data_IF_668122087577
#
_entry.id   IF_668122087577
#
_cell.length_a   1.000
_cell.length_b   1.000
_cell.length_c   1.000
_cell.angle_alpha   90.00
_cell.angle_beta   90.00
_cell.angle_gamma   90.00
#
_symmetry.space_group_name_H-M   'P 1'
#
loop_
_entity.id
_entity.type
_entity.pdbx_description
1 polymer ?
#
# COMPACT_ATOMS: atom_id res chain seq x y z
N UNK A 1 -12.92 -16.80 12.90
CA UNK A 1 -13.07 -14.97 13.13
C UNK A 1 -11.91 -15.24 13.86
N UNK A 2 -10.22 -14.83 13.02
CA UNK A 2 -9.63 -14.44 14.45
C UNK A 2 -10.16 -13.25 15.03
N UNK A 3 -10.14 -13.10 16.17
CA UNK A 3 -10.58 -11.80 17.59
C UNK A 3 -9.38 -10.85 17.20
N UNK A 4 -9.60 -9.63 17.65
CA UNK A 4 -8.91 -8.64 17.63
C UNK A 4 -7.84 -8.41 18.84
N UNK A 5 -7.48 -9.24 19.36
CA UNK A 5 -6.58 -9.71 20.48
C UNK A 5 -5.14 -10.49 19.49
N UNK A 6 -5.77 -11.17 18.30
CA UNK A 6 -4.48 -11.94 17.21
C UNK A 6 -3.65 -10.99 16.68
N UNK A 7 -4.17 -9.63 16.78
CA UNK A 7 -3.73 -8.01 16.30
C UNK A 7 -2.48 -7.48 17.17
N UNK A 8 -2.28 -8.12 18.62
CA UNK A 8 -1.03 -7.68 18.76
C UNK A 8 -0.19 -8.34 19.17
N UNK A 9 1.17 -7.63 19.48
CA UNK A 9 2.03 -7.71 18.77
C UNK A 9 2.77 -8.97 20.12
N UNK A 10 3.16 -10.08 19.76
CA UNK A 10 3.61 -11.28 20.83
C UNK A 10 5.23 -11.07 21.05
N UNK A 11 5.79 -11.64 22.07
CA UNK A 11 6.55 -11.23 22.29
C UNK A 11 8.10 -12.25 21.45
N UNK A 12 7.30 -12.92 20.69
CA UNK A 12 7.91 -13.89 20.06
C UNK A 12 8.07 -13.99 18.66
N UNK A 13 7.26 -12.93 18.19
CA UNK A 13 7.01 -12.36 16.88
C UNK A 13 8.27 -11.84 16.04
N UNK A 14 9.44 -11.87 15.93
CA UNK A 14 10.38 -11.92 15.50
C UNK A 14 10.18 -12.81 14.20
N UNK A 15 9.60 -13.44 13.82
CA UNK A 15 9.33 -14.03 12.82
C UNK A 15 7.59 -14.00 12.41
N UNK A 16 7.41 -13.29 11.22
CA UNK A 16 6.65 -13.22 10.47
C UNK A 16 6.17 -15.27 10.08
N UNK A 17 4.59 -15.72 11.18
CA UNK A 17 4.34 -16.89 10.19
C UNK A 17 3.46 -16.03 9.32
N UNK A 18 3.04 -15.11 8.83
CA UNK A 18 2.45 -14.28 8.12
C UNK A 18 2.82 -14.78 6.51
N UNK A 19 3.94 -15.55 6.18
CA UNK A 19 4.67 -15.36 5.05
C UNK A 19 5.02 -16.85 4.31
N UNK A 20 4.16 -17.70 4.48
CA UNK A 20 4.22 -19.09 4.23
C UNK A 20 4.34 -19.34 2.58
N UNK A 21 4.82 -19.78 1.76
CA UNK A 21 5.51 -20.17 0.49
C UNK A 21 4.12 -20.96 0.34
N UNK A 22 3.51 -20.42 -0.93
CA UNK A 22 2.75 -21.31 -1.54
C UNK A 22 1.58 -21.11 -0.83
N UNK A 23 0.76 -19.97 0.18
CA UNK A 23 -0.31 -20.14 0.48
C UNK A 23 -1.37 -19.18 -0.56
N UNK A 24 -2.49 -19.44 -0.93
CA UNK A 24 -3.47 -18.53 -1.18
C UNK A 24 -3.21 -17.26 -1.66
N UNK A 25 -3.55 -16.28 -3.12
CA UNK A 25 -3.35 -14.74 -3.20
C UNK A 25 -4.02 -14.07 -2.18
N UNK A 26 -5.42 -15.27 -1.93
CA UNK A 26 -5.90 -13.87 -0.91
C UNK A 26 -5.49 -13.92 0.26
N UNK A 27 -5.17 -14.83 0.83
CA UNK A 27 -4.91 -14.91 2.58
C UNK A 27 -3.41 -14.38 2.47
N UNK A 28 -2.30 -14.44 1.43
CA UNK A 28 -0.94 -13.30 1.42
C UNK A 28 -1.84 -12.05 1.73
N UNK A 29 -2.83 -11.92 0.64
CA UNK A 29 -3.21 -10.02 0.94
C UNK A 29 -3.72 -9.73 2.17
N UNK A 30 -4.58 -10.81 2.83
CA UNK A 30 -4.84 -10.50 4.38
C UNK A 30 -3.98 -10.44 5.25
N UNK A 31 -2.79 -11.24 4.94
CA UNK A 31 -1.78 -11.28 5.98
C UNK A 31 -1.18 -9.82 5.91
N UNK A 32 -0.83 -9.62 4.52
CA UNK A 32 -0.25 -8.05 4.15
C UNK A 32 -0.95 -6.82 5.39
N UNK A 33 -2.34 -7.13 5.02
CA UNK A 33 -3.46 -6.01 5.55
C UNK A 33 -3.26 -5.93 7.23
N UNK A 34 -2.96 -7.25 7.83
CA UNK A 34 -2.56 -7.53 9.03
C UNK A 34 -1.25 -7.49 9.89
N UNK A 35 -0.38 -7.35 8.61
CA UNK A 35 0.83 -6.92 9.25
C UNK A 35 1.12 -5.15 9.37
N UNK A 36 0.34 -4.39 8.26
CA UNK A 36 -0.18 -3.21 8.73
C UNK A 36 -0.65 -2.75 9.66
N UNK A 37 -1.80 -3.42 9.65
CA UNK A 37 -2.51 -2.92 11.53
C UNK A 37 -1.23 -3.10 12.49
N UNK A 38 -0.96 -4.20 12.54
CA UNK A 38 0.01 -4.47 14.20
C UNK A 38 1.11 -3.52 13.95
N UNK A 39 1.62 -3.23 12.92
CA UNK A 39 2.91 -2.20 12.90
C UNK A 39 2.36 -0.70 13.46
N UNK A 40 1.11 -0.27 12.90
CA UNK A 40 0.62 0.68 13.69
C UNK A 40 -0.22 0.71 14.56
N UNK A 41 -0.25 -0.89 15.23
CA UNK A 41 -1.17 -1.05 16.65
C UNK A 41 -2.95 -0.86 16.74
N UNK A 42 -3.00 -1.16 15.36
CA UNK A 42 -4.29 -0.85 14.78
C UNK A 42 -5.41 -1.43 16.15
N UNK A 43 -6.82 -0.69 16.67
CA UNK A 43 -7.39 -1.71 17.36
C UNK A 43 -8.67 -1.31 17.05
N UNK A 44 -9.96 -1.77 17.90
CA UNK A 44 -11.17 -1.23 17.67
C UNK A 44 -11.79 0.06 17.79
N UNK A 45 -11.08 0.51 18.67
CA UNK A 45 -11.38 1.72 19.24
C UNK A 45 -10.67 2.98 18.64
N UNK A 46 -9.64 2.65 17.50
CA UNK A 46 -8.96 3.94 17.11
C UNK A 46 -9.92 4.11 15.85
N UNK A 47 -9.64 5.41 15.43
CA UNK A 47 -9.82 5.91 13.69
C UNK A 47 -8.88 5.94 12.94
N UNK A 48 -8.92 5.10 11.54
CA UNK A 48 -7.98 5.01 11.02
C UNK A 48 -8.33 5.70 9.84
N UNK A 49 -7.44 6.53 8.74
CA UNK A 49 -7.41 7.12 7.87
C UNK A 49 -6.68 6.34 6.65
N UNK A 50 -7.32 6.05 5.78
CA UNK A 50 -6.64 5.12 4.46
C UNK A 50 -6.45 6.00 3.47
N UNK A 51 -5.30 6.33 3.25
CA UNK A 51 -4.72 7.27 2.23
C UNK A 51 -4.81 6.42 0.81
N UNK A 52 -5.44 6.82 -0.76
CA UNK A 52 -5.32 5.89 -1.50
C UNK A 52 -6.08 4.28 -1.15
N UNK A 53 -7.65 4.45 -1.02
CA UNK A 53 -8.14 2.98 -0.42
C UNK A 53 -8.19 1.99 -2.08
N UNK A 54 -7.57 2.23 -3.30
CA UNK A 54 -7.72 1.13 -4.40
C UNK A 54 -9.10 0.83 -4.36
N UNK A 55 -9.55 -0.79 -4.12
CA UNK A 55 -10.81 -1.32 -4.19
C UNK A 55 -11.10 -1.44 -3.26
N UNK A 56 -10.91 -0.79 -1.57
CA UNK A 56 -11.55 -0.32 -0.65
C UNK A 56 -11.47 -2.38 0.37
N UNK A 57 -10.03 -2.82 0.22
CA UNK A 57 -9.78 -4.08 0.65
C UNK A 57 -9.42 -3.97 2.36
N UNK A 58 -8.02 -2.87 2.02
CA UNK A 58 -7.73 -2.56 3.33
C UNK A 58 -8.89 -2.14 4.44
N UNK A 59 -9.61 -1.18 3.89
CA UNK A 59 -11.02 -0.76 4.63
C UNK A 59 -12.25 -1.76 5.06
N UNK A 60 -12.32 -2.48 4.44
CA UNK A 60 -13.04 -4.02 4.49
C UNK A 60 -12.54 -4.70 5.86
N UNK A 61 -11.44 -4.68 5.67
CA UNK A 61 -10.20 -5.65 6.28
C UNK A 61 -10.41 -5.02 7.90
N UNK A 62 -9.56 -3.61 8.23
CA UNK A 62 -9.89 -2.71 9.06
C UNK A 62 -10.96 -2.58 10.30
N UNK A 63 -12.44 -2.38 9.15
CA UNK A 63 -13.69 -2.33 9.85
C UNK A 63 -13.87 -3.75 10.51
N UNK A 64 -13.72 -4.77 9.57
CA UNK A 64 -14.58 -6.13 9.46
C UNK A 64 -13.13 -6.68 10.47
N UNK A 65 -12.52 -7.00 10.66
CA UNK A 65 -11.62 -8.16 11.19
C UNK A 65 -10.89 -7.23 12.59
N UNK A 66 -10.64 -5.77 12.62
CA UNK A 66 -10.17 -4.88 13.27
C UNK A 66 -10.90 -4.57 14.47
N UNK A 67 -12.38 -3.80 13.49
CA UNK A 67 -13.41 -3.15 14.23
C UNK A 67 -13.17 -1.76 14.09
N UNK A 68 -12.40 -1.38 13.72
CA UNK A 68 -11.87 0.14 13.80
C UNK A 68 -12.60 0.97 12.91
N UNK A 69 -13.06 2.31 13.30
CA UNK A 69 -13.54 3.62 12.51
C UNK A 69 -12.44 3.37 11.43
N UNK A 70 -13.04 3.73 9.72
CA UNK A 70 -12.47 3.85 8.58
C UNK A 70 -12.93 5.16 8.19
N UNK A 71 -12.01 5.81 7.73
CA UNK A 71 -12.17 6.72 6.64
C UNK A 71 -11.06 6.52 5.02
N UNK A 72 -11.57 5.91 4.40
CA UNK A 72 -10.91 5.79 3.42
C UNK A 72 -10.81 6.58 2.43
N UNK A 73 -9.50 7.21 1.40
CA UNK A 73 -10.42 8.07 0.77
C UNK A 73 -9.71 8.01 -0.98
N UNK A 74 -10.09 8.69 -2.02
CA UNK A 74 -9.57 7.97 -3.63
C UNK A 74 -9.64 9.11 -4.05
N UNK A 75 -9.24 9.15 -5.44
CA UNK A 75 -9.30 10.25 -6.17
C UNK A 75 -10.35 9.89 -7.76
N UNK A 76 -10.12 8.64 -8.01
CA UNK A 76 -11.25 7.72 -8.64
C UNK A 76 -12.00 7.58 -8.76
N UNK A 77 -12.76 7.95 -9.32
CA UNK A 77 -14.59 7.30 -9.37
C UNK A 77 -14.97 6.37 -9.65
N UNK A 78 -14.15 5.48 -10.32
CA UNK A 78 -14.35 4.16 -10.42
C UNK A 78 -14.04 3.12 -8.76
N UNK A 79 -12.73 3.41 -8.35
CA UNK A 79 -12.14 2.93 -7.03
C UNK A 79 -13.70 3.73 -6.21
N UNK A 80 -14.32 4.51 -6.04
CA UNK A 80 -14.65 4.81 -5.05
C UNK A 80 -15.99 4.36 -5.30
N UNK A 81 -16.59 3.91 -6.51
CA UNK A 81 -18.01 3.35 -6.87
C UNK A 81 -17.46 1.93 -6.30
N UNK A 82 -16.95 1.31 -6.94
CA UNK A 82 -16.70 -0.19 -6.29
C UNK A 82 -16.70 -0.69 -4.97
N UNK A 83 -15.06 0.45 -4.02
CA UNK A 83 -15.04 0.24 -2.73
C UNK A 83 -16.65 0.60 -1.54
N UNK A 84 -16.88 1.64 -2.28
CA UNK A 84 -17.94 2.39 -1.41
C UNK A 84 -19.47 1.26 -1.52
N UNK A 85 -19.50 0.38 -2.73
CA UNK A 85 -20.93 -0.70 -2.63
C UNK A 85 -20.04 -2.07 -2.07
N UNK A 86 -18.77 -2.35 -2.11
CA UNK A 86 -17.97 -3.22 -0.92
C UNK A 86 -18.47 -3.02 0.16
N UNK A 87 -18.13 -2.36 0.57
CA UNK A 87 -18.17 -1.54 2.00
C UNK A 87 -19.71 -1.86 2.77
N UNK A 88 -20.52 -1.31 1.28
CA UNK A 88 -22.07 -1.42 1.42
C UNK A 88 -22.40 -2.58 1.87
N UNK A 89 -22.33 -3.43 0.73
CA UNK A 89 -22.61 -5.12 0.52
C UNK A 89 -21.89 -6.13 1.72
N UNK A 90 -21.21 -5.40 2.10
CA UNK A 90 -20.61 -6.10 3.37
C UNK A 90 -21.06 -5.91 4.88
N UNK A 91 -22.22 -5.07 4.56
CA UNK A 91 -22.67 -4.62 6.13
C UNK A 91 -21.68 -3.70 6.87
N UNK A 92 -20.71 -2.82 5.75
CA UNK A 92 -19.76 -2.25 6.86
C UNK A 92 -20.12 -0.47 7.14
N UNK A 93 -21.21 0.11 6.51
CA UNK A 93 -21.54 1.49 6.23
C UNK A 93 -21.47 2.26 7.34
N UNK A 94 -21.56 1.67 8.81
CA UNK A 94 -21.30 2.61 9.95
C UNK A 94 -20.15 2.21 10.37
N UNK A 95 -19.20 1.59 10.00
CA UNK A 95 -17.78 1.78 10.54
C UNK A 95 -16.93 1.75 9.19
N UNK A 96 -17.06 2.05 7.73
CA UNK A 96 -16.07 2.19 6.96
C UNK A 96 -17.00 3.32 5.61
N UNK A 97 -16.19 4.52 5.66
CA UNK A 97 -16.54 5.79 4.79
C UNK A 97 -15.49 5.81 3.83
N UNK A 98 -16.28 5.70 2.36
CA UNK A 98 -15.10 6.01 1.24
C UNK A 98 -15.59 7.31 1.21
N UNK A 99 -14.81 7.98 0.79
CA UNK A 99 -14.77 9.54 0.52
C UNK A 99 -13.84 10.06 -1.08
N UNK A 100 -14.23 10.52 -2.04
CA UNK A 100 -14.08 11.39 -2.82
C UNK A 100 -13.17 12.74 -2.68
N UNK A 101 -12.19 12.37 -2.46
CA UNK A 101 -11.15 13.53 -1.45
C UNK A 101 -9.84 12.80 -2.14
N UNK A 102 -9.08 14.63 -2.52
CA UNK A 102 -7.24 14.31 -2.27
C UNK A 102 -6.97 14.41 -1.09
N UNK A 103 -6.00 13.91 -0.97
CA UNK A 103 -5.03 13.18 0.75
C UNK A 103 -4.74 15.00 1.00
N UNK A 104 -4.65 15.76 -0.25
CA UNK A 104 -3.99 17.02 0.44
C UNK A 104 -5.38 18.21 0.98
N UNK A 105 -6.40 17.81 0.97
CA UNK A 105 -7.73 18.22 1.28
C UNK A 105 -8.28 17.74 2.45
N UNK A 106 -7.36 16.50 3.14
CA UNK A 106 -8.48 15.86 4.10
C UNK A 106 -8.16 17.02 5.49
N UNK A 107 -9.32 16.95 6.03
CA UNK A 107 -9.57 17.81 7.17
C UNK A 107 -9.75 16.47 8.35
N UNK A 108 -9.44 17.18 10.14
CA UNK A 108 -9.18 16.08 11.13
C UNK A 108 -8.39 15.88 11.63
N UNK A 109 -8.82 14.60 12.90
CA UNK A 109 -7.52 14.31 13.12
C UNK A 109 -7.68 12.97 13.04
N UNK A 110 -6.80 11.84 13.26
CA UNK A 110 -7.11 10.21 13.13
C UNK A 110 -5.81 9.46 14.21
N UNK A 111 -6.37 8.54 15.10
CA UNK A 111 -5.13 8.16 15.92
C UNK A 111 -4.47 7.37 15.18
N UNK A 112 -4.36 6.69 13.76
CA UNK A 112 -3.92 5.58 12.87
C UNK A 112 -4.09 6.39 11.52
N UNK A 113 -3.00 6.21 10.73
CA UNK A 113 -2.98 6.45 9.13
C UNK A 113 -2.18 5.29 8.42
N UNK A 114 -3.12 4.90 7.03
CA UNK A 114 -2.74 3.94 6.61
C UNK A 114 -2.34 4.12 5.39
N UNK A 115 -1.34 3.74 4.63
CA UNK A 115 -1.72 3.96 2.46
C UNK A 115 -0.64 2.78 2.18
N UNK A 116 -0.90 2.69 0.91
CA UNK A 116 -0.82 1.21 0.57
C UNK A 116 -0.36 1.48 -0.44
N UNK A 117 0.88 1.56 -1.67
CA UNK A 117 1.18 2.09 -2.76
C UNK A 117 0.62 2.77 -3.47
N UNK A 118 0.35 3.99 -2.57
CA UNK A 118 -0.05 5.20 -3.18
C UNK A 118 1.12 6.18 -3.05
N UNK A 119 2.09 5.98 -2.31
CA UNK A 119 2.98 7.37 -2.79
C UNK A 119 3.88 7.70 -3.75
N UNK A 120 4.12 6.32 -4.31
CA UNK A 120 4.74 6.28 -5.74
C UNK A 120 3.77 6.79 -7.23
N UNK A 121 2.80 7.41 -6.54
CA UNK A 121 1.77 8.51 -7.91
C UNK A 121 2.29 9.82 -7.29
N UNK A 122 2.51 10.47 -5.95
CA UNK A 122 2.79 11.88 -5.49
C UNK A 122 3.84 12.31 -6.04
N UNK A 123 4.66 11.54 -6.42
CA UNK A 123 6.41 12.47 -6.96
C UNK A 123 6.44 13.18 -6.62
N UNK A 124 8.03 13.50 -6.37
CA UNK A 124 9.54 13.74 -5.79
C UNK A 124 8.83 15.10 -5.25
N UNK A 125 8.18 16.31 -6.00
CA UNK A 125 7.98 17.81 -6.11
C UNK A 125 6.85 17.39 -4.59
N UNK A 126 6.49 16.65 -4.64
CA UNK A 126 5.29 16.57 -3.79
C UNK A 126 4.98 15.73 -2.18
N UNK A 127 6.58 15.65 -1.65
CA UNK A 127 7.00 13.93 -1.12
C UNK A 127 6.92 15.38 0.26
N UNK A 128 7.07 16.37 0.83
CA UNK A 128 7.30 17.04 1.35
C UNK A 128 5.68 17.05 2.02
N UNK A 129 4.80 17.63 1.13
CA UNK A 129 3.72 17.64 1.59
C UNK A 129 2.72 16.37 1.80
N UNK A 130 3.21 15.47 1.40
CA UNK A 130 2.33 14.26 1.58
C UNK A 130 3.18 13.95 2.93
N UNK A 131 4.12 13.54 3.58
CA UNK A 131 4.67 13.56 5.13
C UNK A 131 4.04 14.37 5.70
N UNK A 132 4.25 15.85 5.23
CA UNK A 132 3.68 16.58 6.56
C UNK A 132 2.03 16.26 6.41
N UNK A 133 1.02 16.08 5.34
CA UNK A 133 -0.21 15.99 5.54
C UNK A 133 -0.75 14.89 6.61
N UNK A 134 0.00 13.52 6.53
CA UNK A 134 0.68 12.67 7.40
C UNK A 134 0.66 12.86 9.03
N UNK A 135 1.43 13.63 9.50
CA UNK A 135 1.57 14.10 10.59
C UNK A 135 1.04 15.55 11.03
N UNK A 136 0.20 15.89 9.89
CA UNK A 136 -1.01 17.47 10.44
C UNK A 136 -2.32 16.63 10.76
N UNK A 137 -2.57 15.23 10.38
CA UNK A 137 -3.75 14.54 10.30
C UNK A 137 -3.79 13.54 11.90
N UNK A 138 -2.51 13.21 12.16
CA UNK A 138 -2.32 11.97 12.91
C UNK A 138 -2.76 13.14 14.18
N UNK A 139 -3.29 12.44 15.59
CA UNK A 139 -3.33 12.70 16.49
C UNK A 139 -1.67 12.69 17.13
N UNK A 140 -1.49 13.77 18.34
CA UNK A 140 -0.25 13.42 19.01
C UNK A 140 0.06 12.23 19.78
N UNK A 141 1.03 11.31 19.57
CA UNK A 141 1.37 9.85 19.77
C UNK A 141 0.39 9.13 19.13
N UNK A 142 0.15 9.04 17.91
CA UNK A 142 -0.41 8.74 16.71
C UNK A 142 0.55 8.20 16.02
N UNK A 143 -0.27 6.46 15.19
CA UNK A 143 0.80 5.85 13.95
C UNK A 143 0.51 5.90 12.88
N UNK A 144 1.38 5.83 11.91
CA UNK A 144 1.08 5.43 10.17
C UNK A 144 1.95 4.13 10.08
N UNK A 145 1.76 3.44 9.36
CA UNK A 145 1.56 2.42 8.40
C UNK A 145 1.65 2.97 6.69
N UNK A 146 2.70 2.53 6.23
CA UNK A 146 3.21 2.87 4.91
C UNK A 146 3.43 1.55 4.18
N UNK A 147 2.84 1.30 2.89
CA UNK A 147 3.52 0.55 2.13
C UNK A 147 3.66 1.08 1.16
N UNK A 148 5.61 1.36 0.61
CA UNK A 148 6.15 1.65 -0.11
C UNK A 148 7.62 0.66 -1.18
N UNK A 149 6.53 0.98 -2.39
CA UNK A 149 8.39 0.36 -3.30
C UNK A 149 9.54 1.19 -3.13
N UNK A 150 10.15 0.87 -2.87
CA UNK A 150 11.75 1.54 -2.83
C UNK A 150 12.41 0.86 -3.71
N UNK A 151 13.51 1.98 -4.29
CA UNK A 151 14.95 1.75 -4.89
C UNK A 151 15.98 1.77 -3.96
N UNK A 152 16.99 0.70 -4.36
CA UNK A 152 18.41 1.00 -3.63
C UNK A 152 19.24 2.30 -3.83
N UNK A 153 19.55 2.90 -2.11
CA UNK A 153 19.85 3.84 -2.48
C UNK A 153 20.88 4.53 -3.45
N UNK A 154 22.02 3.28 -3.59
CA UNK A 154 22.97 3.56 -4.96
C UNK A 154 22.50 3.94 -6.25
N UNK A 155 21.24 2.96 -6.68
CA UNK A 155 20.82 3.39 -7.89
C UNK A 155 19.88 4.67 -8.07
N UNK A 156 19.33 5.31 -6.67
CA UNK A 156 17.89 6.34 -6.64
C UNK A 156 18.80 7.66 -7.68
N UNK A 157 19.94 7.88 -7.66
CA UNK A 157 20.35 9.44 -8.12
C UNK A 157 19.77 8.91 -10.23
N UNK A 158 20.68 7.94 -10.31
CA UNK A 158 20.60 7.90 -11.68
C UNK A 158 18.80 8.00 -12.39
N UNK A 159 18.28 6.84 -11.62
CA UNK A 159 16.90 6.53 -11.48
C UNK A 159 16.00 7.58 -12.00
N UNK A 160 16.12 8.58 -10.55
CA UNK A 160 15.53 10.06 -10.51
C UNK A 160 15.68 10.82 -11.77
N UNK A 161 16.89 10.79 -12.80
CA UNK A 161 16.80 11.92 -14.05
C UNK A 161 16.72 11.03 -15.16
N UNK A 162 16.06 9.77 -15.09
CA UNK A 162 16.13 9.36 -16.60
C UNK A 162 14.56 8.59 -16.13
N UNK A 163 13.58 9.00 -17.23
CA UNK A 163 12.32 8.03 -17.14
C UNK A 163 12.40 6.88 -17.80
N UNK A 164 11.94 5.81 -16.57
CA UNK A 164 12.06 4.32 -17.25
C UNK A 164 10.69 3.85 -17.73
N UNK A 165 10.81 2.50 -18.16
CA UNK A 165 9.61 1.58 -18.85
C UNK A 165 8.74 2.09 -18.41
N UNK A 166 8.84 2.03 -16.73
CA UNK A 166 7.16 1.90 -15.51
C UNK A 166 6.35 3.63 -15.55
N UNK A 167 7.55 4.67 -15.82
CA UNK A 167 7.13 6.38 -15.83
C UNK A 167 6.91 6.08 -17.28
N UNK A 168 7.36 5.76 -18.14
CA UNK A 168 6.56 6.31 -19.62
C UNK A 168 5.43 5.45 -20.14
N UNK A 169 5.09 4.22 -19.96
CA UNK A 169 4.23 3.60 -20.62
C UNK A 169 3.53 2.93 -19.36
N UNK A 170 3.41 3.04 -18.12
CA UNK A 170 2.75 2.20 -17.11
C UNK A 170 1.90 3.33 -16.44
N UNK A 171 2.87 3.82 -15.50
CA UNK A 171 2.03 4.72 -14.38
C UNK A 171 3.43 6.10 -14.54
N UNK A 172 2.44 7.02 -15.50
CA UNK A 172 3.24 8.71 -15.77
C UNK A 172 3.29 9.18 -14.68
N UNK A 173 4.47 9.94 -14.16
CA UNK A 173 4.34 10.67 -13.36
C UNK A 173 5.12 10.08 -12.07
N UNK A 174 5.06 8.22 -11.88
CA UNK A 174 5.52 7.59 -10.98
C UNK A 174 6.79 8.10 -10.57
N UNK A 175 7.05 7.64 -9.36
CA UNK A 175 8.27 7.60 -8.74
C UNK A 175 8.64 7.03 -7.25
N UNK A 176 9.93 6.11 -7.37
CA UNK A 176 9.98 5.51 -6.39
C UNK A 176 11.49 6.32 -5.55
N UNK A 177 11.00 5.67 -4.10
CA UNK A 177 12.07 6.52 -3.35
C UNK A 177 13.31 5.59 -2.85
N UNK A 178 14.11 6.11 -2.39
CA UNK A 178 14.92 4.89 -1.87
C UNK A 178 15.21 5.63 -0.14
N UNK A 179 15.40 4.25 0.16
CA UNK A 179 15.49 4.34 1.92
C UNK A 179 16.00 5.63 2.94
N UNK A 180 16.78 6.11 2.31
CA UNK A 180 17.95 6.98 3.10
C UNK A 180 16.79 8.28 2.57
N UNK A 181 16.38 8.55 1.36
CA UNK A 181 15.70 9.70 0.94
C UNK A 181 14.26 9.39 1.98
N UNK A 182 13.88 8.25 2.15
CA UNK A 182 12.46 8.40 2.82
C UNK A 182 12.74 8.45 4.07
N UNK A 183 13.78 8.23 5.11
CA UNK A 183 14.28 8.71 6.08
C UNK A 183 14.64 10.18 6.40
N UNK A 184 14.73 10.92 5.53
CA UNK A 184 15.21 12.15 5.62
C UNK A 184 13.78 13.18 5.57
N UNK A 185 13.11 12.71 4.46
CA UNK A 185 11.31 13.24 4.43
C UNK A 185 10.70 12.96 5.72
N UNK A 186 10.58 11.74 5.84
CA UNK A 186 9.52 11.54 7.16
C UNK A 186 10.19 12.36 8.50
N UNK A 187 11.57 12.54 8.34
CA UNK A 187 12.38 13.05 9.79
C UNK A 187 11.79 14.93 9.37
N UNK A 188 11.98 15.59 8.39
CA UNK A 188 11.96 16.73 8.12
C UNK A 188 10.30 16.94 8.57
N UNK A 189 9.36 15.79 8.44
CA UNK A 189 8.26 15.79 8.86
C UNK A 189 7.66 16.36 9.97
N UNK A 190 8.43 15.20 10.86
CA UNK A 190 8.75 15.60 12.69
C UNK A 190 8.19 14.00 12.22
N UNK A 191 7.99 13.38 11.70
CA UNK A 191 7.70 11.69 11.92
C UNK A 191 8.39 10.55 12.30
N UNK A 192 8.92 9.61 13.53
CA UNK A 192 9.84 9.04 14.02
C UNK A 192 9.66 7.73 13.39
N UNK A 193 10.61 6.82 13.04
CA UNK A 193 9.99 5.14 12.83
C UNK A 193 10.08 4.60 13.79
N UNK A 194 9.19 3.83 13.14
CA UNK A 194 8.89 2.42 15.12
C UNK A 194 9.26 1.55 14.51
N UNK A 195 9.16 1.06 13.13
CA UNK A 195 9.78 0.15 12.66
C UNK A 195 9.58 -0.27 11.26
N UNK A 196 10.57 -0.77 10.25
CA UNK A 196 10.12 -1.44 8.85
C UNK A 196 10.70 -2.96 8.62
N UNK A 197 9.36 -3.61 8.21
CA UNK A 197 9.80 -4.75 7.24
C UNK A 197 10.00 -4.82 6.10
N UNK A 198 10.80 -5.40 5.23
CA UNK A 198 11.14 -5.56 3.82
C UNK A 198 10.64 -6.92 3.25
N UNK A 199 9.96 -7.00 2.48
CA UNK A 199 9.50 -8.33 1.33
C UNK A 199 9.48 -8.26 0.05
N UNK A 200 10.24 -7.81 -0.19
CA UNK A 200 10.64 -7.76 -2.17
C UNK A 200 10.50 -9.07 -2.99
N UNK A 201 11.13 -10.15 -2.33
CA UNK A 201 10.98 -11.52 -2.52
C UNK A 201 10.04 -12.01 -2.53
N UNK A 202 9.03 -11.63 -1.90
CA UNK A 202 7.52 -12.08 -1.68
C UNK A 202 6.37 -11.35 -2.96
N UNK A 203 6.79 -10.35 -2.83
CA UNK A 203 6.48 -9.25 -3.73
C UNK A 203 6.65 -9.51 -5.52
N UNK A 204 7.71 -10.10 -5.65
CA UNK A 204 8.17 -10.80 -6.66
C UNK A 204 7.78 -12.53 -7.20
N UNK A 205 7.37 -13.29 -5.69
CA UNK A 205 6.43 -14.26 -5.78
C UNK A 205 4.62 -14.02 -6.40
N UNK A 206 4.28 -12.75 -5.86
CA UNK A 206 2.90 -12.26 -6.67
C UNK A 206 2.97 -11.98 -7.90
N UNK A 207 4.36 -11.57 -7.94
CA UNK A 207 3.96 -11.02 -9.83
C UNK A 207 4.43 -12.20 -10.58
N UNK A 208 4.40 -13.17 -10.46
CA UNK A 208 5.19 -14.18 -10.70
C UNK A 208 3.87 -15.07 -11.02
N UNK A 209 2.84 -14.98 -10.10
CA UNK A 209 1.58 -15.84 -9.91
C UNK A 209 0.09 -14.74 -10.90
N UNK A 210 0.78 -13.18 -10.86
CA UNK A 210 -0.21 -12.59 -11.52
C UNK A 210 0.53 -12.81 -13.28
N UNK A 211 1.46 -12.91 -13.26
CA UNK A 211 1.96 -13.40 -14.81
C UNK A 211 1.35 -14.15 -15.53
N UNK A 212 1.35 -15.54 -14.62
CA UNK A 212 0.55 -17.32 -14.73
C UNK A 212 -0.77 -16.66 -15.05
N UNK A 213 -1.67 -15.82 -13.77
CA UNK A 213 -3.06 -16.02 -13.82
C UNK A 213 -3.42 -15.31 -15.44
N UNK A 214 -2.51 -14.13 -15.90
CA UNK A 214 -3.06 -12.84 -16.52
C UNK A 214 -2.48 -14.05 -18.17
N UNK A 215 -1.49 -14.55 -18.24
CA UNK A 215 -1.26 -15.55 -19.45
C UNK A 215 -2.70 -16.65 -19.16
N UNK A 216 -3.00 -17.27 -18.21
CA UNK A 216 -4.31 -18.43 -18.06
C UNK A 216 -5.66 -17.72 -18.60
N UNK A 217 -6.04 -16.27 -18.56
CA UNK A 217 -7.19 -15.52 -19.05
C UNK A 217 -7.06 -14.64 -19.85
N UNK A 218 -5.84 -15.12 -20.80
CA UNK A 218 -5.38 -14.00 -21.85
C UNK A 218 -6.93 -14.06 -23.09
N UNK A 219 -7.74 -15.26 -23.22
CA UNK A 219 -8.70 -15.35 -24.15
C UNK A 219 -9.78 -14.42 -23.53
N UNK A 220 -10.12 -14.62 -22.02
CA UNK A 220 -10.93 -13.64 -22.12
C UNK A 220 -10.91 -12.39 -21.95
N UNK A 221 -9.66 -12.15 -21.31
CA UNK A 221 -9.24 -10.47 -21.57
C UNK A 221 -9.36 -9.98 -23.13
N UNK A 222 -8.98 -10.72 -24.23
CA UNK A 222 -9.14 -10.60 -25.56
C UNK A 222 -10.87 -10.03 -26.25
N UNK A 223 -11.52 -11.16 -25.30
CA UNK A 223 -12.50 -10.32 -25.65
C UNK A 223 -13.68 -9.63 -25.18
N UNK A 224 -12.75 -8.76 -24.48
CA UNK A 224 -12.86 -7.41 -23.61
C UNK A 224 -12.37 -6.25 -24.59
N UNK A 225 -11.48 -6.74 -26.07
CA UNK A 225 -11.24 -5.83 -26.61
C UNK A 225 -9.59 -5.37 -26.82
N UNK A 226 -9.10 -5.81 -25.87
CA UNK A 226 -7.63 -5.46 -25.69
C UNK A 226 -6.86 -6.41 -26.81
N UNK A 227 -5.53 -6.06 -27.38
CA UNK A 227 -5.14 -6.70 -28.75
C UNK A 227 -3.31 -7.56 -28.00
N UNK A 228 -2.75 -8.06 -28.59
CA UNK A 228 -1.53 -8.52 -28.63
C UNK A 228 -0.78 -7.51 -28.36
N UNK A 229 -0.74 -6.21 -28.98
CA UNK A 229 0.12 -4.91 -28.21
C UNK A 229 -0.38 -4.89 -26.54
N UNK A 230 -1.24 -4.78 -26.14
CA UNK A 230 -1.65 -4.95 -24.96
C UNK A 230 -0.83 -5.89 -23.80
N UNK A 231 -0.80 -6.89 -24.98
CA UNK A 231 -0.49 -8.38 -23.94
C UNK A 231 0.66 -8.63 -23.70
N UNK A 232 1.82 -7.79 -24.39
CA UNK A 232 3.32 -7.97 -24.80
C UNK A 232 3.66 -6.99 -23.83
N UNK A 233 3.22 -5.75 -23.55
CA UNK A 233 3.17 -4.30 -22.83
C UNK A 233 2.65 -5.03 -21.29
N UNK A 234 2.13 -5.58 -21.24
CA UNK A 234 1.44 -5.94 -20.07
C UNK A 234 2.35 -7.03 -19.16
N UNK A 235 2.90 -8.01 -19.92
CA UNK A 235 3.70 -9.22 -19.27
C UNK A 235 4.99 -8.93 -19.15
N UNK A 236 5.51 -7.52 -20.23
CA UNK A 236 6.62 -7.11 -20.15
C UNK A 236 6.80 -6.56 -18.92
N UNK A 237 5.49 -5.55 -18.46
CA UNK A 237 5.78 -4.88 -17.34
C UNK A 237 5.33 -5.62 -15.88
N UNK A 238 4.84 -7.19 -15.55
CA UNK A 238 4.99 -8.14 -14.87
C UNK A 238 6.72 -8.38 -14.90
N UNK A 239 7.09 -9.01 -15.46
CA UNK A 239 8.29 -9.50 -15.72
C UNK A 239 9.41 -8.60 -15.52
N UNK A 240 9.05 -7.28 -15.90
CA UNK A 240 10.06 -6.25 -15.42
C UNK A 240 10.09 -5.57 -13.58
N UNK A 241 9.12 -5.64 -13.64
CA UNK A 241 8.73 -5.63 -11.64
C UNK A 241 9.44 -6.69 -11.61
N UNK A 242 8.74 -7.95 -11.67
CA UNK A 242 9.48 -9.39 -11.31
C UNK A 242 10.94 -9.24 -10.85
N UNK A 243 11.77 -8.98 -12.20
CA UNK A 243 12.88 -9.03 -12.01
C UNK A 243 13.96 -7.96 -11.24
N UNK A 244 13.00 -6.96 -10.80
CA UNK A 244 13.45 -5.67 -9.87
C UNK A 244 13.46 -6.42 -8.84
N UNK A 245 12.47 -6.95 -8.26
CA UNK A 245 12.45 -7.68 -6.88
C UNK A 245 13.36 -8.80 -6.71
N UNK A 246 13.73 -9.50 -7.44
CA UNK A 246 14.33 -10.73 -7.51
C UNK A 246 15.70 -10.25 -7.03
N UNK A 247 15.80 -8.92 -7.99
CA UNK A 247 17.49 -8.67 -7.75
C UNK A 247 17.90 -7.94 -6.74
N UNK A 248 16.71 -7.43 -6.21
CA UNK A 248 17.05 -6.39 -4.89
C UNK A 248 17.32 -4.95 -5.18
N UNK A 249 16.84 -4.60 -6.76
CA UNK A 249 17.19 -3.64 -7.36
C UNK A 249 16.05 -2.49 -6.50
N UNK A 250 15.04 -3.05 -6.15
CA UNK A 250 13.68 -2.77 -5.92
C UNK A 250 13.02 -3.20 -4.88
N UNK A 251 12.66 -2.58 -3.09
CA UNK A 251 11.91 -3.87 -2.80
C UNK A 251 10.35 -3.18 -2.33
N UNK A 252 9.95 -4.08 -1.50
CA UNK A 252 8.67 -3.31 -1.11
C UNK A 252 8.94 -3.44 1.02
N UNK A 253 8.19 -2.16 1.02
CA UNK A 253 8.70 -1.68 3.22
C UNK A 253 7.32 -1.78 3.15
N UNK A 254 7.18 -1.88 4.26
CA UNK A 254 6.07 -1.68 5.65
C UNK A 254 6.95 -0.68 6.60
N UNK A 255 6.56 0.67 6.41
CA UNK A 255 6.79 1.65 7.68
C UNK A 255 6.12 2.01 8.49
N UNK A 256 6.55 2.02 9.83
CA UNK A 256 5.73 2.18 11.13
C UNK A 256 6.31 3.68 11.42
N UNK A 257 5.75 4.29 11.50
CA UNK A 257 5.77 5.86 11.90
C UNK A 257 5.26 6.77 12.99
N UNK A 258 5.49 7.30 14.05
CA UNK A 258 4.84 7.94 15.49
C UNK A 258 4.82 9.42 15.18
N UNK A 259 4.20 9.96 15.45
CA UNK A 259 3.88 11.27 15.80
C UNK A 259 4.23 11.89 16.92
N UNK A 260 5.61 11.82 17.77
CA UNK A 260 5.79 12.84 18.57
C UNK A 260 4.52 13.33 19.65
#
# INVERSE_FOLDING_TARGET
>A
HPSPRDLTPHPSDGQLQDETPGQPLAEAQRNKYRSLARQMELDRDHSVLEIGCGWGGFAEFAAREVGAKVTAITISQEQYDFAARRIFDQGLADRAQIRMVDYRDVEGRFDRVASIEMFEAVGEKYWPAYFGKIAEVLNPGGRASLQIITIQDELFDDYRRRADFIQRYIFPGGMLISEARLKAETGAAGLAWSGIKRFGQHYADTLAEWTRRFEAAWDDIRSLGFDERFRRLWSFYLAYCEAGFRTERTNVVQLGLTRP
#
